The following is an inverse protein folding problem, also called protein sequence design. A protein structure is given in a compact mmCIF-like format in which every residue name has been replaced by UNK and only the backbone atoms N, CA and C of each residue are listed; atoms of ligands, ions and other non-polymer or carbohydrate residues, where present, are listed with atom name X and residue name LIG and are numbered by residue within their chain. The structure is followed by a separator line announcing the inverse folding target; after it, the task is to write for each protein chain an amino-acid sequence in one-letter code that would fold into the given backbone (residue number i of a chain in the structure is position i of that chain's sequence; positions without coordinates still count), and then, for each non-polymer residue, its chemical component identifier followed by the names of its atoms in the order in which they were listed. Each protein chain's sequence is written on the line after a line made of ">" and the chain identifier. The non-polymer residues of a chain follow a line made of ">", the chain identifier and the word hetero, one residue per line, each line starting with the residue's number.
data_IF_193663024091
#
_entry.id   IF_193663024091
#
_cell.length_a   1.000
_cell.length_b   1.000
_cell.length_c   1.000
_cell.angle_alpha   90.00
_cell.angle_beta   90.00
_cell.angle_gamma   90.00
#
_symmetry.space_group_name_H-M   'P 1'
#
loop_
_entity.id
_entity.type
_entity.pdbx_description
1 polymer ?
#
# COMPACT_ATOMS: atom_id res chain seq x y z
N UNK A 1 81.70 18.15 34.88
CA UNK A 1 80.58 18.42 35.56
C UNK A 1 79.52 18.91 34.94
N UNK A 2 80.00 20.11 34.08
CA UNK A 2 78.78 20.63 32.94
C UNK A 2 78.05 20.14 31.89
N UNK A 3 78.54 18.71 30.87
CA UNK A 3 78.11 18.04 30.04
C UNK A 3 76.86 17.40 31.04
N UNK A 4 76.68 16.69 32.31
CA UNK A 4 75.91 16.04 32.71
C UNK A 4 74.31 17.16 32.85
N UNK A 5 74.37 17.80 33.22
CA UNK A 5 73.25 19.24 33.23
C UNK A 5 72.35 18.74 31.63
N UNK A 6 73.28 19.53 30.92
CA UNK A 6 72.80 19.36 29.62
C UNK A 6 72.24 18.37 28.65
N UNK A 7 72.55 17.28 29.13
CA UNK A 7 71.56 16.01 28.55
C UNK A 7 70.30 15.85 29.34
N UNK A 8 70.22 16.05 31.01
CA UNK A 8 69.39 16.11 31.51
C UNK A 8 68.03 16.89 30.92
N UNK A 9 68.31 18.17 30.82
CA UNK A 9 67.93 19.30 30.23
C UNK A 9 66.92 18.98 29.25
N UNK A 10 67.62 18.13 27.55
CA UNK A 10 67.23 18.04 26.72
C UNK A 10 66.58 16.73 26.52
N UNK A 11 66.52 16.03 27.39
CA UNK A 11 65.89 14.77 27.83
C UNK A 11 64.50 14.79 28.47
N UNK A 12 64.70 16.22 29.67
CA UNK A 12 62.80 16.27 29.45
C UNK A 12 62.22 16.95 28.62
N UNK A 13 63.21 18.33 28.05
CA UNK A 13 62.04 18.88 27.14
C UNK A 13 61.74 18.06 25.62
N UNK A 14 63.08 16.87 25.58
CA UNK A 14 61.73 16.41 24.40
C UNK A 14 60.78 15.15 25.06
N UNK A 15 60.40 14.96 26.68
CA UNK A 15 59.63 14.34 26.91
C UNK A 15 58.30 15.07 27.00
N UNK A 16 58.48 16.44 27.37
CA UNK A 16 57.49 17.57 27.57
C UNK A 16 56.62 17.14 26.09
N UNK A 17 57.16 17.46 25.45
CA UNK A 17 57.07 17.87 23.60
C UNK A 17 56.29 16.81 22.99
N UNK A 18 56.64 15.47 23.65
CA UNK A 18 56.20 13.81 23.05
C UNK A 18 54.73 14.11 23.95
N UNK A 19 54.95 14.56 25.04
CA UNK A 19 53.36 14.46 26.03
C UNK A 19 52.22 15.38 25.30
N UNK A 20 52.83 16.56 25.05
CA UNK A 20 51.89 17.06 24.44
C UNK A 20 51.79 17.30 22.97
N UNK A 21 52.45 16.28 22.13
CA UNK A 21 51.87 15.46 20.86
C UNK A 21 51.20 14.71 21.03
N UNK A 22 51.38 13.65 21.82
CA UNK A 22 50.13 12.37 22.36
C UNK A 22 48.44 13.52 22.81
N UNK A 23 48.76 14.37 23.60
CA UNK A 23 47.44 15.17 24.14
C UNK A 23 46.68 15.61 22.48
N UNK A 24 47.63 16.29 21.80
CA UNK A 24 47.60 16.73 20.33
C UNK A 24 46.87 15.68 19.46
N UNK A 25 47.37 14.51 19.55
CA UNK A 25 46.75 13.11 18.67
C UNK A 25 45.58 12.55 18.85
N UNK A 26 45.13 12.90 20.52
CA UNK A 26 43.92 12.36 21.35
C UNK A 26 42.69 13.12 20.92
N UNK A 27 43.08 14.26 20.98
CA UNK A 27 42.24 15.79 20.62
C UNK A 27 41.79 15.83 19.38
N UNK A 28 42.51 15.88 18.79
CA UNK A 28 42.37 15.44 16.80
C UNK A 28 41.32 14.57 16.79
N UNK A 29 41.85 13.13 17.44
CA UNK A 29 40.71 11.90 17.34
C UNK A 29 39.79 12.27 18.28
N UNK A 30 39.32 12.66 18.98
CA UNK A 30 38.27 13.15 19.61
C UNK A 30 36.99 13.70 18.93
N UNK A 31 38.21 14.96 18.16
CA UNK A 31 37.01 15.90 17.17
C UNK A 31 36.71 14.73 16.28
N UNK A 32 37.15 14.59 15.77
CA UNK A 32 37.17 13.68 14.92
C UNK A 32 35.99 12.63 15.03
N UNK A 33 35.95 12.28 15.73
CA UNK A 33 34.46 11.08 16.30
C UNK A 33 33.25 11.85 16.92
N UNK A 34 33.72 13.64 17.19
CA UNK A 34 32.32 13.81 17.19
C UNK A 34 31.94 14.87 16.14
N UNK A 35 32.66 14.88 15.36
CA UNK A 35 32.31 15.30 14.17
C UNK A 35 31.65 14.78 12.87
N UNK A 36 32.23 13.34 13.21
CA UNK A 36 31.35 12.25 12.65
C UNK A 36 30.20 11.65 13.14
N UNK A 37 29.73 11.61 14.52
CA UNK A 37 28.90 11.17 15.16
C UNK A 37 27.90 12.20 14.30
N UNK A 38 28.10 14.07 14.89
CA UNK A 38 27.10 15.19 14.36
C UNK A 38 26.81 15.06 12.96
N UNK A 39 27.87 14.80 11.92
CA UNK A 39 27.09 14.40 10.42
C UNK A 39 26.16 13.49 10.62
N UNK A 40 26.52 12.06 10.98
CA UNK A 40 25.51 11.13 10.91
C UNK A 40 24.25 11.48 11.81
N UNK A 41 24.12 12.04 12.85
CA UNK A 41 23.15 12.80 13.57
C UNK A 41 22.36 13.58 12.45
N UNK A 42 23.15 14.20 12.14
CA UNK A 42 22.36 15.61 11.23
C UNK A 42 21.50 14.39 10.00
N UNK A 43 22.34 13.80 9.54
CA UNK A 43 22.07 12.80 8.53
C UNK A 43 20.94 12.29 8.89
N UNK A 44 20.47 11.17 9.69
CA UNK A 44 19.52 10.87 10.57
C UNK A 44 18.04 11.72 10.82
N UNK A 45 18.61 13.00 11.22
CA UNK A 45 17.42 14.02 11.41
C UNK A 45 16.76 14.81 10.10
N UNK A 46 17.97 15.01 9.02
CA UNK A 46 17.65 15.13 7.47
C UNK A 46 15.99 13.70 7.05
N UNK A 47 17.03 12.77 7.48
CA UNK A 47 15.66 11.44 6.74
C UNK A 47 14.58 11.38 8.11
N UNK A 48 14.74 11.45 9.04
CA UNK A 48 13.20 11.60 10.09
C UNK A 48 12.54 12.78 9.20
N UNK A 49 13.11 14.13 9.27
CA UNK A 49 12.46 14.60 8.18
C UNK A 49 11.57 14.88 7.24
N UNK A 50 12.00 13.57 6.48
CA UNK A 50 11.61 13.35 5.54
C UNK A 50 10.40 12.00 5.51
N UNK A 51 10.57 11.66 6.34
CA UNK A 51 9.80 10.50 6.65
C UNK A 51 8.30 10.56 7.23
N UNK A 52 8.84 11.82 8.40
CA UNK A 52 7.57 12.15 8.91
C UNK A 52 6.89 13.20 8.20
N UNK A 53 7.62 13.61 7.21
CA UNK A 53 6.86 14.64 6.27
C UNK A 53 5.54 13.87 5.16
N UNK A 54 6.17 12.45 5.26
CA UNK A 54 5.75 11.70 3.85
C UNK A 54 4.51 11.12 4.89
N UNK A 55 4.43 11.03 6.52
CA UNK A 55 3.51 10.12 7.25
C UNK A 55 2.99 10.79 7.57
N UNK A 56 2.91 12.07 7.95
CA UNK A 56 1.93 13.29 7.59
C UNK A 56 0.45 13.26 6.18
N UNK A 57 1.46 13.33 5.40
CA UNK A 57 1.01 13.19 4.13
C UNK A 57 -0.06 12.07 4.17
N UNK A 58 0.63 11.12 4.46
CA UNK A 58 -0.52 9.76 4.33
C UNK A 58 -1.70 9.86 5.19
N UNK A 59 -1.60 10.53 6.69
CA UNK A 59 -2.02 10.26 7.63
C UNK A 59 -3.66 11.12 7.23
N UNK A 60 -3.09 12.65 6.30
CA UNK A 60 -4.27 13.34 5.72
C UNK A 60 -5.28 12.69 4.53
N UNK A 61 -4.41 11.60 3.80
CA UNK A 61 -4.62 10.37 2.94
C UNK A 61 -5.74 9.68 3.57
N UNK A 62 -5.18 8.78 4.49
CA UNK A 62 -6.29 8.09 5.04
C UNK A 62 -7.37 8.71 6.09
N UNK A 63 -7.44 9.41 6.82
CA UNK A 63 -8.18 10.45 7.04
C UNK A 63 -9.43 10.80 6.04
N UNK A 64 -9.07 11.17 5.09
CA UNK A 64 -9.92 12.01 3.47
C UNK A 64 -10.69 10.47 3.17
N UNK A 65 -9.49 9.04 3.12
CA UNK A 65 -10.47 7.68 2.58
C UNK A 65 -11.70 7.31 3.11
N UNK A 66 -11.07 7.54 4.87
CA UNK A 66 -11.82 7.42 5.79
C UNK A 66 -13.41 7.90 5.70
N UNK A 67 -13.47 8.85 5.29
CA UNK A 67 -14.96 9.94 5.21
C UNK A 67 -15.27 9.49 3.97
N UNK A 68 -14.97 9.18 3.16
CA UNK A 68 -15.19 9.16 1.97
C UNK A 68 -16.17 7.63 1.90
N UNK A 69 -15.02 5.71 2.50
CA UNK A 69 -16.33 5.29 2.83
C UNK A 69 -17.22 5.45 3.66
N UNK A 70 -17.43 6.13 4.21
CA UNK A 70 -18.59 6.42 4.90
C UNK A 70 -19.55 7.61 4.40
N UNK A 71 -19.58 8.18 3.37
CA UNK A 71 -20.44 9.08 2.51
C UNK A 71 -20.80 8.19 1.61
N UNK A 72 -20.04 6.91 0.96
CA UNK A 72 -20.76 5.94 0.01
C UNK A 72 -21.97 5.64 0.17
N UNK A 73 -22.42 4.90 1.05
CA UNK A 73 -23.71 4.35 1.30
C UNK A 73 -24.81 5.63 1.44
N UNK A 74 -24.39 6.45 1.60
CA UNK A 74 -25.17 8.17 1.71
C UNK A 74 -25.59 8.17 -0.37
N UNK A 75 -25.16 8.07 -0.92
CA UNK A 75 -24.90 8.28 -2.33
C UNK A 75 -25.23 6.95 -2.68
N UNK A 76 -25.63 5.73 -2.09
CA UNK A 76 -26.13 4.90 -2.86
C UNK A 76 -27.41 4.48 -2.21
N UNK A 77 -28.40 5.29 -1.00
CA UNK A 77 -29.62 5.71 -0.49
C UNK A 77 -30.09 7.00 -1.44
N UNK A 78 -29.31 7.59 -1.85
CA UNK A 78 -29.49 8.56 -3.62
C UNK A 78 -29.59 7.96 -4.57
N UNK A 79 -28.91 6.84 -4.91
CA UNK A 79 -29.38 6.04 -6.20
C UNK A 79 -30.91 5.50 -5.92
N UNK A 80 -30.95 4.66 -4.89
CA UNK A 80 -32.03 3.93 -4.39
C UNK A 80 -33.14 4.62 -4.54
N UNK A 81 -33.37 5.74 -3.88
CA UNK A 81 -34.33 6.66 -3.61
C UNK A 81 -35.01 7.34 -5.18
N UNK A 82 -33.88 7.52 -6.24
CA UNK A 82 -34.14 7.97 -7.33
C UNK A 82 -34.83 6.85 -8.03
N UNK A 83 -34.34 5.82 -7.85
CA UNK A 83 -34.42 4.46 -9.13
C UNK A 83 -36.05 4.65 -8.54
N UNK A 84 -36.83 4.92 -7.62
CA UNK A 84 -37.94 4.58 -6.90
C UNK A 84 -39.22 5.45 -7.49
N UNK A 85 -38.46 6.49 -7.94
CA UNK A 85 -39.42 7.59 -8.27
C UNK A 85 -40.78 7.31 -8.82
N UNK A 86 -42.21 7.69 -8.72
CA UNK A 86 -42.90 7.27 -9.82
C UNK A 86 -43.01 8.48 -11.40
N UNK A 87 -43.08 7.20 -12.29
CA UNK A 87 -43.10 8.18 -13.83
C UNK A 87 -43.64 9.85 -13.98
N UNK A 88 -44.68 9.59 -13.24
CA UNK A 88 -45.63 11.15 -13.01
C UNK A 88 -44.89 11.96 -12.81
N UNK A 89 -44.11 11.90 -11.64
CA UNK A 89 -43.04 12.76 -10.79
C UNK A 89 -41.66 12.62 -10.83
N UNK A 90 -41.73 12.32 -11.96
CA UNK A 90 -39.56 12.14 -12.53
C UNK A 90 -39.65 13.30 -13.05
N UNK A 91 -40.10 14.37 -13.57
CA UNK A 91 -39.99 15.83 -14.25
C UNK A 91 -40.70 17.13 -13.39
N UNK A 92 -40.97 16.66 -12.00
CA UNK A 92 -41.12 17.60 -10.83
C UNK A 92 -40.01 18.25 -10.72
N UNK A 93 -40.10 19.54 -10.91
CA UNK A 93 -39.05 20.66 -10.00
C UNK A 93 -38.02 20.08 -9.13
N UNK A 94 -38.68 19.63 -7.97
CA UNK A 94 -38.09 19.25 -6.52
C UNK A 94 -37.30 17.83 -7.28
N UNK A 95 -38.14 17.08 -7.92
CA UNK A 95 -36.91 15.62 -8.09
C UNK A 95 -35.61 15.90 -9.10
N UNK A 96 -35.70 16.74 -9.95
CA UNK A 96 -34.99 17.45 -10.56
C UNK A 96 -33.85 18.13 -9.78
N UNK A 97 -34.25 19.02 -8.90
CA UNK A 97 -33.28 19.06 -8.09
C UNK A 97 -32.46 18.68 -7.11
N UNK A 98 -33.31 17.17 -6.24
CA UNK A 98 -32.22 16.30 -6.27
C UNK A 98 -31.46 15.20 -7.02
N UNK A 99 -31.96 15.28 -7.95
CA UNK A 99 -30.88 14.81 -9.18
C UNK A 99 -29.78 15.52 -9.39
N UNK A 100 -30.00 16.97 -9.36
CA UNK A 100 -28.97 17.58 -9.68
C UNK A 100 -27.89 17.56 -8.28
N UNK A 101 -28.54 17.96 -7.17
CA UNK A 101 -27.57 17.48 -5.68
C UNK A 101 -26.64 16.13 -5.94
N UNK A 102 -27.37 15.15 -6.45
CA UNK A 102 -26.85 13.70 -6.60
C UNK A 102 -25.72 13.78 -7.40
N UNK A 103 -25.81 14.32 -8.62
CA UNK A 103 -24.87 14.80 -9.38
C UNK A 103 -23.24 15.56 -9.21
N UNK A 104 -24.11 16.41 -8.51
CA UNK A 104 -22.74 17.50 -7.75
C UNK A 104 -22.37 16.46 -6.81
N UNK A 105 -22.93 15.59 -6.26
CA UNK A 105 -22.15 14.71 -5.07
C UNK A 105 -20.92 13.75 -6.04
N UNK A 106 -21.72 13.28 -7.12
CA UNK A 106 -20.96 12.10 -8.02
C UNK A 106 -19.55 12.93 -8.17
N UNK A 107 -19.79 14.21 -8.75
CA UNK A 107 -18.58 14.98 -9.22
C UNK A 107 -17.65 15.02 -8.47
N UNK A 108 -18.05 15.83 -6.99
CA UNK A 108 -17.02 15.81 -6.18
C UNK A 108 -16.01 14.80 -5.24
N UNK A 109 -17.05 13.14 -5.47
CA UNK A 109 -16.20 12.12 -5.43
C UNK A 109 -15.15 11.74 -6.75
N UNK A 110 -15.70 12.12 -7.82
CA UNK A 110 -14.91 11.64 -8.99
C UNK A 110 -13.52 12.97 -9.15
N UNK A 111 -13.53 13.98 -8.45
CA UNK A 111 -12.43 14.63 -8.34
C UNK A 111 -11.22 14.59 -7.49
N UNK A 112 -12.45 13.83 -6.30
CA UNK A 112 -11.35 13.81 -4.96
C UNK A 112 -11.07 11.91 -5.33
N UNK A 113 -10.78 11.62 -6.78
CA UNK A 113 -9.89 10.26 -6.86
C UNK A 113 -11.33 8.89 -7.04
N UNK A 114 -12.35 8.96 -6.28
CA UNK A 114 -13.05 8.00 -6.23
C UNK A 114 -14.12 7.66 -7.59
N UNK A 115 -14.25 6.83 -8.25
CA UNK A 115 -14.73 6.39 -9.27
C UNK A 115 -15.53 5.40 -9.39
N UNK A 116 -16.60 4.91 -9.56
CA UNK A 116 -17.72 4.05 -9.94
C UNK A 116 -16.67 2.89 -11.05
N UNK A 117 -17.16 1.41 -10.34
CA UNK A 117 -16.64 0.38 -11.00
C UNK A 117 -17.82 -0.27 -11.89
N UNK A 118 -17.72 0.44 -13.24
CA UNK A 118 -18.91 -0.41 -13.95
C UNK A 118 -18.64 -1.59 -14.37
N UNK A 119 -19.17 -2.54 -13.98
CA UNK A 119 -19.69 -4.11 -14.51
C UNK A 119 -20.96 -4.26 -14.56
N UNK A 120 -20.90 -5.23 -15.90
CA UNK A 120 -21.69 -5.94 -16.41
C UNK A 120 -21.85 -6.93 -16.66
N UNK A 121 -23.03 -7.88 -16.85
CA UNK A 121 -23.63 -9.31 -17.05
C UNK A 121 -22.57 -9.58 -18.05
N UNK A 122 -21.86 -10.68 -17.74
CA UNK A 122 -20.66 -11.05 -18.52
C UNK A 122 -19.41 -10.67 -18.45
N UNK A 123 -19.49 -9.60 -18.25
CA UNK A 123 -17.56 -9.73 -17.49
C UNK A 123 -16.66 -10.20 -16.50
N UNK A 124 -15.72 -10.30 -16.75
CA UNK A 124 -14.61 -11.35 -16.03
C UNK A 124 -14.54 -10.94 -14.28
N UNK A 125 -14.77 -11.93 -13.84
CA UNK A 125 -14.61 -11.63 -11.90
C UNK A 125 -13.07 -11.43 -11.59
N UNK A 126 -13.02 -10.17 -10.53
CA UNK A 126 -11.92 -10.39 -10.07
C UNK A 126 -11.97 -10.15 -8.88
N UNK A 127 -11.21 -11.30 -7.92
CA UNK A 127 -10.94 -11.32 -6.78
C UNK A 127 -10.45 -10.02 -5.92
N UNK A 128 -9.60 -8.93 -6.62
CA UNK A 128 -9.12 -8.09 -6.27
C UNK A 128 -9.99 -6.90 -5.99
N UNK A 129 -10.87 -6.60 -6.97
CA UNK A 129 -11.74 -5.55 -6.93
C UNK A 129 -13.10 -6.01 -6.90
N UNK A 130 -13.75 -7.45 -6.93
CA UNK A 130 -14.98 -7.59 -6.73
C UNK A 130 -15.27 -8.35 -5.00
N UNK A 131 -16.37 -7.97 -4.71
CA UNK A 131 -16.55 -9.01 -3.71
C UNK A 131 -17.60 -9.99 -4.19
N UNK A 132 -17.86 -11.15 -3.54
CA UNK A 132 -18.47 -12.03 -4.32
C UNK A 132 -20.18 -12.47 -2.87
N UNK A 133 -21.26 -11.85 -3.24
CA UNK A 133 -22.25 -11.72 -2.08
C UNK A 133 -23.07 -13.07 -2.35
N UNK A 134 -23.59 -13.70 -3.65
CA UNK A 134 -24.34 -14.77 -3.60
C UNK A 134 -24.42 -16.02 -4.84
N UNK A 135 -24.15 -17.03 -4.67
CA UNK A 135 -23.97 -18.30 -5.86
C UNK A 135 -25.66 -18.15 -6.66
N UNK A 136 -25.39 -17.59 -7.76
CA UNK A 136 -26.76 -18.11 -8.41
C UNK A 136 -26.43 -18.76 -9.81
N UNK A 137 -27.33 -19.50 -9.67
CA UNK A 137 -27.46 -20.43 -11.45
C UNK A 137 -27.51 -19.36 -12.36
N UNK A 138 -26.72 -18.81 -13.58
CA UNK A 138 -26.60 -17.76 -14.55
C UNK A 138 -27.29 -19.02 -15.72
N UNK A 139 -28.15 -18.48 -16.58
CA UNK A 139 -29.29 -19.19 -17.52
C UNK A 139 -28.48 -18.64 -18.91
N UNK A 140 -27.34 -17.23 -18.76
CA UNK A 140 -27.05 -16.95 -20.11
C UNK A 140 -25.47 -15.86 -19.81
N UNK A 141 -24.71 -16.59 -19.80
CA UNK A 141 -23.43 -16.22 -20.12
C UNK A 141 -22.35 -17.05 -20.78
N UNK A 142 -22.20 -16.50 -22.35
CA UNK A 142 -21.74 -16.88 -23.18
C UNK A 142 -20.32 -16.67 -23.07
N UNK A 143 -19.11 -16.74 -22.69
CA UNK A 143 -18.00 -16.59 -22.52
C UNK A 143 -17.40 -17.29 -21.83
N UNK A 144 -16.54 -18.07 -23.05
CA UNK A 144 -15.17 -19.46 -22.42
C UNK A 144 -13.92 -18.46 -22.21
N UNK A 145 -13.34 -18.82 -21.08
CA UNK A 145 -12.13 -18.21 -21.37
C UNK A 145 -11.84 -19.33 -20.19
N UNK A 146 -10.86 -20.27 -20.59
CA UNK A 146 -10.43 -21.27 -19.93
C UNK A 146 -9.29 -20.82 -18.36
N UNK A 147 -9.56 -20.84 -17.02
CA UNK A 147 -8.69 -20.81 -15.86
C UNK A 147 -8.17 -22.41 -15.98
N UNK A 148 -6.36 -22.35 -16.43
CA UNK A 148 -5.75 -23.31 -16.02
C UNK A 148 -4.82 -23.05 -14.99
N UNK A 149 -5.27 -23.36 -13.88
CA UNK A 149 -4.33 -23.61 -12.67
C UNK A 149 -3.53 -24.54 -12.64
N UNK A 150 -2.04 -24.03 -13.30
CA UNK A 150 -1.27 -25.15 -13.60
C UNK A 150 -0.45 -24.38 -11.79
N UNK A 151 -1.11 -25.84 -10.79
CA UNK A 151 0.01 -25.99 -9.58
C UNK A 151 1.64 -26.27 -10.09
N UNK A 152 2.32 -25.63 -10.27
CA UNK A 152 3.56 -26.47 -10.69
C UNK A 152 4.29 -26.64 -9.42
N UNK A 153 4.17 -28.11 -9.35
CA UNK A 153 5.01 -29.14 -8.50
C UNK A 153 6.04 -29.71 -8.69
N UNK A 154 7.28 -28.77 -8.29
CA UNK A 154 8.61 -29.54 -8.57
C UNK A 154 9.05 -30.82 -8.38
N UNK A 155 9.25 -31.83 -9.17
CA UNK A 155 9.69 -32.89 -8.58
C UNK A 155 10.27 -33.42 -7.89
N UNK A 156 10.34 -34.07 -6.66
CA UNK A 156 11.12 -34.84 -5.93
C UNK A 156 10.41 -35.31 -4.48
N UNK A 157 10.13 -36.73 -4.49
CA UNK A 157 10.58 -37.14 -3.08
C UNK A 157 9.19 -38.49 -3.18
N UNK A 158 9.74 -39.68 -3.83
CA UNK A 158 10.39 -41.11 -3.24
C UNK A 158 8.54 -41.82 -3.51
N UNK A 159 9.17 -43.48 -3.90
CA UNK A 159 8.32 -44.46 -4.12
C UNK A 159 7.60 -44.97 -3.27
N UNK A 160 6.57 -45.64 -3.25
CA UNK A 160 5.67 -46.53 -2.73
C UNK A 160 4.56 -46.91 -3.91
N UNK A 161 4.42 -47.72 -4.39
CA UNK A 161 3.54 -48.70 -5.28
C UNK A 161 2.19 -48.54 -4.57
N UNK A 162 0.70 -48.17 -5.17
CA UNK A 162 -0.31 -49.08 -5.66
C UNK A 162 -0.89 -48.86 -6.82
N UNK A 163 -1.26 -50.43 -7.81
CA UNK A 163 -2.18 -50.13 -8.99
C UNK A 163 -3.76 -49.78 -8.35
N UNK A 164 -4.43 -48.75 -8.90
CA UNK A 164 -5.65 -49.11 -9.00
C UNK A 164 -6.19 -48.52 -10.38
N UNK A 165 -6.97 -49.06 -11.76
CA UNK A 165 -7.53 -48.57 -13.28
C UNK A 165 -8.30 -47.91 -13.23
N UNK A 166 -8.85 -47.67 -14.41
CA UNK A 166 -9.63 -46.36 -14.35
C UNK A 166 -10.77 -46.60 -14.88
N UNK A 167 -12.04 -45.69 -14.14
CA UNK A 167 -13.37 -45.81 -14.63
C UNK A 167 -14.00 -44.47 -15.20
N UNK A 168 -14.25 -43.96 -16.05
CA UNK A 168 -15.46 -43.08 -16.31
C UNK A 168 -15.74 -41.85 -16.18
N UNK A 169 -15.56 -41.32 -17.46
CA UNK A 169 -16.07 -39.98 -17.25
C UNK A 169 -17.74 -39.45 -17.04
N UNK A 170 -17.93 -38.35 -16.60
CA UNK A 170 -18.81 -37.65 -17.02
C UNK A 170 -19.04 -36.26 -16.38
N UNK A 171 -18.69 -35.18 -17.66
CA UNK A 171 -19.46 -33.77 -17.66
C UNK A 171 -19.25 -32.76 -16.33
N UNK A 172 -17.98 -31.68 -16.40
CA UNK A 172 -18.24 -30.61 -17.51
C UNK A 172 -19.22 -29.89 -17.26
N UNK A 173 -19.43 -29.34 -16.23
CA UNK A 173 -19.88 -27.99 -15.77
C UNK A 173 -19.01 -27.04 -15.08
N UNK A 174 -18.89 -26.04 -15.87
CA UNK A 174 -18.03 -25.00 -15.23
C UNK A 174 -18.76 -24.18 -14.96
N UNK A 175 -19.47 -23.63 -13.55
CA UNK A 175 -20.37 -22.90 -13.15
C UNK A 175 -19.39 -21.35 -13.06
N UNK A 176 -19.97 -20.10 -13.66
CA UNK A 176 -19.02 -18.53 -13.60
C UNK A 176 -20.46 -17.76 -13.00
N UNK A 177 -19.74 -17.02 -12.45
CA UNK A 177 -20.16 -15.86 -11.30
C UNK A 177 -21.04 -14.66 -12.05
N UNK A 178 -21.85 -13.91 -12.04
CA UNK A 178 -22.22 -13.00 -12.15
C UNK A 178 -21.44 -11.81 -11.12
N UNK A 179 -20.96 -10.66 -11.53
CA UNK A 179 -20.39 -9.42 -10.55
C UNK A 179 -21.87 -8.75 -10.20
N UNK A 180 -22.22 -8.47 -9.18
CA UNK A 180 -22.92 -6.59 -8.97
C UNK A 180 -21.92 -6.59 -8.19
N UNK A 181 -21.62 -5.26 -8.44
CA UNK A 181 -20.88 -3.98 -7.30
C UNK A 181 -22.23 -3.47 -6.66
N UNK A 182 -21.93 -3.57 -5.02
CA UNK A 182 -22.99 -2.44 -4.55
C UNK A 182 -21.38 -1.19 -5.09
N UNK A 183 -22.70 -0.07 -4.88
CA UNK A 183 -21.82 0.96 -4.76
C UNK A 183 -20.99 1.30 -3.61
#
# INVERSE_FOLDING_TARGET
>A
MSDKHKKQDKHEEKKDLKEEGQRIAELEKTSAEYLGGWKRCQADFENYKKMQGESQKDMARYAAQSILLEIIPVIDNFHASTAHIPKDQKDGGWVTGIMYIQKQLENVLTENGVSEIEVKVGDSFDPVMHEAMEDKECVHCEGEKKFENKIKNDPERIQDGRQDNPAGQSDGGIKRQQVVCSF
#
